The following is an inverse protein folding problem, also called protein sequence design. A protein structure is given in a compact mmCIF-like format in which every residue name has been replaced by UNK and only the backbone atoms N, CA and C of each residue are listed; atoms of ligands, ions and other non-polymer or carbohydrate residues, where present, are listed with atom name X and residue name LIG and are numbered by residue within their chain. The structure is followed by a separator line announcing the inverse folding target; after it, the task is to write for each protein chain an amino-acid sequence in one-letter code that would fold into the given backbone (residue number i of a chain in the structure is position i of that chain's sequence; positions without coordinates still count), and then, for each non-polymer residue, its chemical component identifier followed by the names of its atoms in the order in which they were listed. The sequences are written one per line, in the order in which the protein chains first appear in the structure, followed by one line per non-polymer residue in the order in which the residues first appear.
data_IF_204115997957
#
_entry.id   IF_204115997957
#
_cell.length_a   1.000
_cell.length_b   1.000
_cell.length_c   1.000
_cell.angle_alpha   90.00
_cell.angle_beta   90.00
_cell.angle_gamma   90.00
#
_symmetry.space_group_name_H-M   'P 1'
#
loop_
_entity.id
_entity.type
_entity.pdbx_description
1 polymer ?
#
# COMPACT_ATOMS: atom_id res chain seq x y z
N UNK A 1 -22.41 26.85 10.28
CA UNK A 1 -22.20 25.99 8.96
C UNK A 1 -20.48 25.70 9.58
N UNK A 2 -20.05 24.78 9.24
CA UNK A 2 -18.65 23.48 9.55
C UNK A 2 -18.03 24.27 8.27
N UNK A 3 -16.69 24.50 8.69
CA UNK A 3 -15.72 24.86 7.93
C UNK A 3 -15.55 23.73 6.88
N UNK A 4 -15.09 23.94 5.55
CA UNK A 4 -14.70 22.99 4.45
C UNK A 4 -13.10 22.12 4.98
N UNK A 5 -12.26 22.31 5.72
CA UNK A 5 -11.52 21.84 6.33
C UNK A 5 -12.08 20.93 7.61
N UNK A 6 -12.74 21.25 8.71
CA UNK A 6 -13.44 20.41 9.61
C UNK A 6 -14.32 19.12 9.03
N UNK A 7 -14.91 19.33 7.41
CA UNK A 7 -15.61 18.78 6.80
C UNK A 7 -14.42 17.75 5.85
N UNK A 8 -13.44 17.99 5.52
CA UNK A 8 -12.65 17.42 5.10
C UNK A 8 -11.84 16.50 6.18
N UNK A 9 -11.40 17.11 7.48
CA UNK A 9 -10.72 15.93 8.38
C UNK A 9 -11.67 14.57 8.91
N UNK A 10 -12.83 15.70 9.18
CA UNK A 10 -14.11 14.44 9.35
C UNK A 10 -14.05 13.20 8.36
N UNK A 11 -13.88 13.83 6.94
CA UNK A 11 -14.17 12.56 6.16
C UNK A 11 -13.17 11.62 6.09
N UNK A 12 -11.90 12.21 6.11
CA UNK A 12 -11.06 11.28 5.98
C UNK A 12 -10.30 10.77 7.05
N UNK A 13 -10.67 11.35 8.72
CA UNK A 13 -10.20 10.87 9.62
C UNK A 13 -10.06 9.04 9.63
N UNK A 14 -10.82 8.48 9.11
CA UNK A 14 -10.58 6.69 9.01
C UNK A 14 -10.18 5.94 7.76
N UNK A 15 -9.44 7.32 6.85
CA UNK A 15 -8.87 6.85 6.17
C UNK A 15 -7.14 7.42 5.59
N UNK A 16 -6.53 6.50 5.40
CA UNK A 16 -5.23 7.05 4.62
C UNK A 16 -4.51 6.78 3.73
N UNK A 17 -4.14 7.07 2.79
CA UNK A 17 -3.68 7.15 1.12
C UNK A 17 -2.36 7.39 1.01
N UNK A 18 -1.36 6.24 0.20
CA UNK A 18 -0.09 6.24 -0.37
C UNK A 18 0.13 6.41 -1.32
N UNK A 19 1.33 6.78 -2.34
CA UNK A 19 1.30 6.73 -3.39
C UNK A 19 2.93 6.33 -3.33
N UNK A 20 3.11 4.93 -4.30
CA UNK A 20 4.69 4.37 -4.29
C UNK A 20 5.14 4.60 -5.45
N UNK A 21 6.58 5.52 -5.35
CA UNK A 21 7.01 5.91 -6.77
C UNK A 21 8.36 4.41 -6.39
N UNK A 22 9.12 4.44 -7.93
CA UNK A 22 10.33 3.78 -8.29
C UNK A 22 10.54 4.43 -9.54
N UNK A 23 11.82 4.84 -9.64
CA UNK A 23 12.37 5.78 -10.59
C UNK A 23 11.81 7.26 -11.28
N UNK A 24 10.96 7.65 -10.08
CA UNK A 24 9.82 8.79 -9.92
C UNK A 24 8.91 8.80 -10.98
N UNK A 25 8.50 7.41 -11.22
CA UNK A 25 7.54 6.97 -11.68
C UNK A 25 6.06 6.21 -10.88
N UNK A 26 4.89 6.56 -10.38
CA UNK A 26 4.12 5.98 -10.29
C UNK A 26 4.05 4.85 -10.29
N UNK A 27 4.28 3.50 -9.73
CA UNK A 27 4.06 2.50 -9.78
C UNK A 27 2.96 1.54 -8.97
N UNK A 28 2.51 1.69 -7.37
CA UNK A 28 1.98 1.72 -7.10
C UNK A 28 1.06 2.52 -6.14
N UNK A 29 -0.20 1.87 -5.70
CA UNK A 29 -1.13 2.94 -4.27
C UNK A 29 -1.57 1.82 -3.25
N UNK A 30 -1.36 2.33 -2.02
CA UNK A 30 -1.93 1.30 -0.94
C UNK A 30 -2.80 2.90 -0.24
N UNK A 31 -4.42 2.19 0.08
CA UNK A 31 -5.20 2.74 0.78
C UNK A 31 -5.70 1.93 2.04
N UNK A 32 -5.53 2.51 2.99
CA UNK A 32 -6.28 1.86 4.47
C UNK A 32 -7.52 2.72 4.79
N UNK A 33 -8.20 1.68 5.12
CA UNK A 33 -9.80 2.14 6.12
C UNK A 33 -9.46 1.35 7.64
N UNK A 34 -9.55 2.55 8.41
CA UNK A 34 -9.37 2.16 9.99
C UNK A 34 -11.18 2.21 10.56
N UNK A 35 -11.59 0.48 10.72
CA UNK A 35 -12.94 0.08 11.18
C UNK A 35 -13.04 0.41 12.63
N UNK A 36 -13.85 0.88 12.99
CA UNK A 36 -14.99 1.27 14.39
C UNK A 36 -14.21 -0.07 15.02
N UNK A 37 -14.62 -0.97 14.81
CA UNK A 37 -13.99 -2.34 15.80
C UNK A 37 -12.24 -1.90 16.03
N UNK A 38 -11.62 -1.31 15.59
CA UNK A 38 -10.37 -1.49 15.45
C UNK A 38 -9.47 -2.34 13.97
N UNK A 39 -10.47 -2.72 13.49
CA UNK A 39 -9.92 -3.56 11.96
C UNK A 39 -9.79 -2.68 10.73
N UNK A 40 -8.50 -2.87 10.65
CA UNK A 40 -8.02 -1.99 9.47
C UNK A 40 -8.07 -2.99 7.89
N UNK A 41 -8.16 -2.45 6.92
CA UNK A 41 -7.92 -2.89 5.76
C UNK A 41 -7.71 -2.18 4.96
N UNK A 42 -6.59 -2.64 4.06
CA UNK A 42 -5.34 -2.28 3.28
C UNK A 42 -5.93 -2.65 1.84
N UNK A 43 -6.33 -1.88 0.93
CA UNK A 43 -6.32 -1.84 -0.24
C UNK A 43 -5.03 -1.55 -1.59
N UNK A 44 -4.44 -2.52 -1.73
CA UNK A 44 -3.05 -2.54 -2.33
C UNK A 44 -2.95 -2.53 -3.83
N UNK A 45 -2.55 -1.84 -4.67
CA UNK A 45 -2.90 -1.59 -6.06
C UNK A 45 -1.69 -1.46 -6.92
N UNK A 46 -0.64 -2.58 -7.37
CA UNK A 46 0.27 -2.33 -8.23
C UNK A 46 -0.24 -1.92 -9.89
N UNK A 47 0.63 -1.05 -10.62
CA UNK A 47 -0.95 0.22 -11.64
C UNK A 47 -0.57 -0.99 -13.25
N UNK A 48 -1.46 -1.54 -13.23
CA UNK A 48 -1.66 -2.89 -14.38
C UNK A 48 -1.67 -4.41 -14.18
N UNK A 49 -2.32 -4.39 -12.61
CA UNK A 49 -2.66 -5.37 -12.03
C UNK A 49 -3.84 -4.91 -11.68
N UNK A 50 -5.02 -6.11 -11.09
CA UNK A 50 -5.82 -5.71 -10.20
C UNK A 50 -5.64 -5.79 -8.98
N UNK A 51 -6.59 -4.57 -8.66
CA UNK A 51 -6.34 -4.43 -7.24
C UNK A 51 -6.92 -5.20 -5.57
N UNK A 52 -6.09 -5.24 -5.14
CA UNK A 52 -6.13 -6.58 -3.72
C UNK A 52 -6.41 -6.19 -2.47
N UNK A 53 -7.27 -6.75 -2.03
CA UNK A 53 -6.98 -6.51 -0.08
C UNK A 53 -6.68 -7.23 0.85
N UNK A 54 -6.19 -6.93 1.49
CA UNK A 54 -6.38 -7.39 2.93
C UNK A 54 -6.92 -6.59 4.13
N UNK A 55 -6.31 -7.36 5.79
CA UNK A 55 -7.03 -6.96 6.59
C UNK A 55 -6.48 -7.60 8.21
N UNK A 56 -6.87 -6.91 8.93
CA UNK A 56 -5.98 -6.75 10.32
C UNK A 56 -7.08 -6.90 11.41
N UNK A 57 -7.09 -7.49 12.33
CA UNK A 57 -8.43 -7.40 13.32
C UNK A 57 -7.63 -7.72 14.56
N UNK A 58 -8.14 -7.45 16.03
CA UNK A 58 -7.52 -7.82 16.67
C UNK A 58 -6.54 -6.87 17.69
N UNK A 59 -5.79 -6.47 18.44
CA UNK A 59 -4.71 -5.65 19.09
C UNK A 59 -3.33 -6.56 19.46
N UNK A 60 -2.58 -5.70 19.81
CA UNK A 60 -1.06 -5.85 20.34
C UNK A 60 0.18 -5.55 19.55
N UNK A 61 -0.26 -5.26 18.21
CA UNK A 61 0.50 -4.94 16.95
C UNK A 61 0.32 -3.94 16.25
N UNK A 62 0.94 -3.67 14.91
CA UNK A 62 0.32 -2.70 13.93
C UNK A 62 0.01 -3.45 12.74
N UNK A 63 -1.34 -3.08 13.03
CA UNK A 63 -2.66 -3.50 12.22
C UNK A 63 -2.58 -3.24 10.53
N UNK A 64 -1.70 -1.89 10.54
CA UNK A 64 -1.90 -1.30 9.41
C UNK A 64 -0.90 -2.32 8.36
N UNK A 65 0.53 -2.74 9.05
CA UNK A 65 1.49 -3.76 8.35
C UNK A 65 0.86 -5.07 7.99
N UNK A 66 0.04 -5.12 9.27
CA UNK A 66 -0.17 -6.80 8.86
C UNK A 66 -1.39 -6.79 7.71
N UNK A 67 -2.55 -6.04 7.45
CA UNK A 67 -3.31 -5.55 6.74
C UNK A 67 -2.59 -5.73 5.19
N UNK A 68 -1.87 -4.40 4.88
CA UNK A 68 -1.21 -4.65 4.01
C UNK A 68 -0.13 -6.00 3.65
N UNK A 69 0.49 -6.38 4.38
CA UNK A 69 1.07 -7.93 4.03
C UNK A 69 -0.02 -8.98 3.68
N UNK A 70 -1.37 -9.04 4.45
CA UNK A 70 -2.12 -9.94 4.27
C UNK A 70 -2.64 -9.34 2.33
N UNK A 71 -2.72 -7.88 2.07
CA UNK A 71 -2.92 -7.70 0.78
C UNK A 71 -2.16 -8.36 -0.61
N UNK A 72 -0.66 -7.65 -0.11
CA UNK A 72 0.77 -7.90 -0.71
C UNK A 72 0.42 -9.99 -0.82
N UNK A 73 0.10 -10.44 -0.06
CA UNK A 73 0.20 -11.71 -0.78
C UNK A 73 -0.47 -12.49 -1.90
N UNK A 74 -1.21 -11.36 -1.33
CA UNK A 74 -3.06 -12.14 -2.96
C UNK A 74 -2.46 -11.41 -4.34
N UNK A 75 -1.23 -10.11 -4.40
CA UNK A 75 -0.88 -9.44 -5.53
C UNK A 75 -0.05 -10.31 -6.63
N UNK A 76 -1.11 -10.49 -8.02
CA UNK A 76 -0.27 -11.09 -8.82
C UNK A 76 0.82 -10.38 -9.33
N UNK A 77 1.71 -10.97 -9.58
CA UNK A 77 2.98 -10.54 -9.95
C UNK A 77 3.42 -10.79 -11.70
N UNK A 78 1.73 -11.32 -12.57
CA UNK A 78 2.23 -11.20 -13.75
C UNK A 78 1.91 -10.52 -14.69
N UNK A 79 2.64 -9.14 -15.04
CA UNK A 79 2.29 -8.21 -15.23
C UNK A 79 2.82 -8.27 -16.81
N UNK A 80 1.70 -6.83 -17.60
CA UNK A 80 2.42 -6.75 -19.00
C UNK A 80 3.45 -5.86 -18.86
N UNK A 81 4.45 -5.36 -19.74
CA UNK A 81 5.25 -4.07 -19.91
C UNK A 81 4.48 -2.89 -19.83
N UNK A 82 4.34 -2.03 -19.36
CA UNK A 82 3.77 -1.06 -18.54
C UNK A 82 5.06 0.54 -19.61
N UNK A 83 4.38 1.14 -19.88
CA UNK A 83 4.94 2.42 -20.25
C UNK A 83 6.49 2.67 -20.80
N UNK A 84 7.42 3.41 -20.79
CA UNK A 84 8.89 2.73 -21.06
C UNK A 84 9.45 1.31 -20.64
N UNK A 85 8.91 1.22 -19.91
CA UNK A 85 9.92 0.07 -19.21
C UNK A 85 9.23 -1.34 -19.82
N UNK A 86 10.38 -2.46 -20.07
CA UNK A 86 9.99 -3.60 -20.34
C UNK A 86 9.51 -4.54 -19.54
N UNK A 87 8.95 -5.56 -20.09
CA UNK A 87 7.76 -6.74 -19.02
C UNK A 87 9.10 -7.17 -17.82
N UNK A 88 10.03 -7.55 -18.02
CA UNK A 88 10.86 -7.84 -17.42
C UNK A 88 11.50 -6.59 -16.02
N UNK A 89 11.69 -5.84 -16.98
CA UNK A 89 11.57 -4.38 -15.36
C UNK A 89 10.56 -4.79 -14.68
N UNK A 90 9.37 -4.54 -15.54
CA UNK A 90 8.35 -4.52 -14.24
C UNK A 90 8.16 -5.42 -13.44
N UNK A 91 8.18 -6.15 -13.92
CA UNK A 91 8.17 -7.70 -13.19
C UNK A 91 9.20 -7.85 -11.90
N UNK A 92 10.49 -7.26 -12.55
CA UNK A 92 11.28 -7.33 -11.31
C UNK A 92 10.79 -6.19 -10.21
N UNK A 93 10.06 -4.82 -10.62
CA UNK A 93 9.67 -4.27 -9.15
C UNK A 93 8.75 -4.59 -8.73
N UNK A 94 7.47 -5.38 -9.48
CA UNK A 94 6.59 -5.84 -8.74
C UNK A 94 7.04 -6.86 -7.88
N UNK A 95 7.84 -7.79 -8.05
CA UNK A 95 8.38 -8.81 -7.28
C UNK A 95 9.31 -8.09 -5.97
N UNK A 96 10.01 -7.22 -6.12
CA UNK A 96 10.78 -6.77 -4.94
C UNK A 96 9.79 -6.13 -4.01
N UNK A 97 8.59 -5.29 -4.53
CA UNK A 97 8.12 -4.26 -4.31
C UNK A 97 6.80 -5.73 -3.02
N UNK A 98 6.19 -6.73 -3.62
CA UNK A 98 5.34 -7.95 -2.80
C UNK A 98 6.16 -8.43 -1.96
N UNK A 99 7.80 -8.73 -2.09
CA UNK A 99 8.69 -9.51 -1.65
C UNK A 99 8.61 -8.57 -0.08
N UNK A 100 8.92 -7.73 -0.43
CA UNK A 100 9.55 -5.93 0.57
C UNK A 100 8.37 -5.89 1.77
N UNK A 101 6.90 -6.46 1.07
CA UNK A 101 5.51 -6.14 2.24
C UNK A 101 5.39 -7.60 2.81
N UNK A 102 5.51 -8.35 2.31
CA UNK A 102 5.32 -9.71 3.53
C UNK A 102 6.39 -10.59 4.23
N UNK A 103 7.78 -9.68 4.22
CA UNK A 103 8.79 -9.52 5.60
C UNK A 103 8.24 -9.51 6.73
N UNK A 104 7.77 -10.74 7.83
CA UNK A 104 7.60 -10.30 8.77
C UNK A 104 8.78 -10.17 9.55
N UNK A 105 9.50 -8.76 10.19
CA UNK A 105 10.87 -8.99 10.74
C UNK A 105 10.70 -7.72 11.66
N UNK A 106 8.98 -7.41 11.86
CA UNK A 106 8.08 -6.29 12.68
C UNK A 106 8.90 -4.75 12.66
N UNK A 107 9.28 -4.36 11.01
CA UNK A 107 9.32 -3.22 10.89
C UNK A 107 8.22 -2.58 10.04
N UNK A 108 7.67 -1.92 9.81
CA UNK A 108 6.38 -1.15 9.41
C UNK A 108 6.44 -1.83 7.71
N UNK A 109 5.52 -1.64 7.17
CA UNK A 109 5.42 -1.58 5.62
C UNK A 109 6.02 -1.18 4.86
N UNK A 110 6.13 0.59 5.20
CA UNK A 110 6.29 1.37 4.38
C UNK A 110 7.79 1.93 4.92
N UNK A 111 8.44 1.65 5.65
CA UNK A 111 9.92 1.19 5.73
C UNK A 111 10.56 0.28 5.24
N UNK A 112 9.67 -1.19 5.01
CA UNK A 112 10.04 -2.20 4.38
C UNK A 112 10.43 -1.79 2.50
N UNK A 113 9.54 -0.93 2.14
CA UNK A 113 9.26 -0.33 0.99
C UNK A 113 10.79 0.62 0.80
N UNK A 114 10.85 1.26 1.56
CA UNK A 114 12.03 2.52 1.62
C UNK A 114 13.04 1.91 1.51
N UNK A 115 13.21 0.79 2.13
CA UNK A 115 14.79 -0.07 2.34
C UNK A 115 14.95 -0.89 0.98
N UNK A 116 13.69 -1.14 0.46
CA UNK A 116 13.96 -1.68 -1.12
C UNK A 116 13.85 -0.56 -1.94
N UNK A 117 14.00 0.62 -2.00
CA UNK A 117 14.05 1.70 -3.11
C UNK A 117 13.19 2.26 -3.17
N UNK A 118 11.90 2.18 -2.89
CA UNK A 118 11.08 2.90 -3.37
C UNK A 118 10.68 4.34 -2.38
N UNK A 119 9.68 4.75 -3.19
CA UNK A 119 9.52 6.49 -2.05
C UNK A 119 8.37 6.40 -1.66
N UNK A 120 7.90 6.38 -0.57
CA UNK A 120 6.33 6.30 -0.10
C UNK A 120 6.12 7.42 0.15
N UNK A 121 5.29 8.41 -0.39
CA UNK A 121 4.49 9.79 -0.21
C UNK A 121 3.02 9.37 0.22
N UNK A 122 2.78 9.77 1.28
CA UNK A 122 1.09 10.24 1.92
C UNK A 122 0.19 11.23 0.50
N UNK A 123 -0.46 10.88 0.69
CA UNK A 123 -1.39 11.84 -0.54
C UNK A 123 -2.67 11.67 0.36
N UNK A 124 -3.23 11.45 1.32
CA UNK A 124 -4.54 11.63 2.71
C UNK A 124 -3.80 11.70 3.76
#
# INVERSE_FOLDING_TARGET
MTRIYEQHDAAFAQVSAHVILKDGECVATVAMKFGASGRVTAYLHWIGVEMVRGHADGGGYDKASAAVEAAARKLDTDIPGRGTKSKAQNQAHISVFRFSLIQDDGRTWDRCLRDAGFNVLQAV
#
